data_IF_169329093407
#
_entry.id   IF_169329093407
#
_cell.length_a   1.000
_cell.length_b   1.000
_cell.length_c   1.000
_cell.angle_alpha   90.00
_cell.angle_beta   90.00
_cell.angle_gamma   90.00
#
_symmetry.space_group_name_H-M   'P 1'
#
loop_
_entity.id
_entity.type
_entity.pdbx_description
1 polymer ?
#
# COMPACT_ATOMS: atom_id res chain seq x y z
N UNK A 1 -25.10 -1.22 -19.53
CA UNK A 1 -23.96 -0.70 -19.29
C UNK A 1 -22.85 -2.02 -19.83
N UNK A 2 -22.36 -1.61 -20.61
CA UNK A 2 -21.11 -3.07 -21.19
C UNK A 2 -19.78 -3.35 -20.71
N UNK A 3 -19.00 -4.00 -20.51
CA UNK A 3 -17.97 -3.38 -19.95
C UNK A 3 -16.59 -3.25 -20.62
N UNK A 4 -16.06 -2.13 -19.71
CA UNK A 4 -14.87 -2.04 -20.82
C UNK A 4 -14.13 -2.49 -21.49
N UNK A 5 -13.68 -2.77 -22.78
CA UNK A 5 -12.83 -3.52 -23.90
C UNK A 5 -11.66 -3.93 -23.42
N UNK A 6 -10.66 -2.61 -22.57
CA UNK A 6 -9.24 -2.76 -22.14
C UNK A 6 -9.72 -3.63 -20.83
N UNK A 7 -10.78 -3.59 -20.24
CA UNK A 7 -10.63 -4.67 -19.13
C UNK A 7 -10.68 -5.53 -19.35
N UNK A 8 -11.89 -5.76 -20.31
CA UNK A 8 -11.60 -7.13 -20.62
C UNK A 8 -10.95 -8.02 -21.01
N UNK A 9 -9.94 -7.02 -21.70
CA UNK A 9 -8.37 -7.75 -22.58
C UNK A 9 -7.66 -8.46 -20.93
N UNK A 10 -7.50 -7.35 -20.12
CA UNK A 10 -7.01 -7.49 -19.18
C UNK A 10 -7.44 -8.63 -18.17
N UNK A 11 -8.39 -9.09 -18.27
CA UNK A 11 -8.88 -10.31 -17.59
C UNK A 11 -8.82 -11.31 -17.75
N UNK A 12 -9.20 -11.08 -20.06
CA UNK A 12 -8.97 -12.24 -19.93
C UNK A 12 -7.23 -12.75 -20.42
N UNK A 13 -5.92 -11.63 -20.10
CA UNK A 13 -4.93 -12.20 -19.80
C UNK A 13 -4.51 -12.30 -18.49
N UNK A 14 -4.73 -11.70 -17.26
CA UNK A 14 -4.90 -12.72 -16.34
C UNK A 14 -5.66 -13.76 -16.14
N UNK A 15 -6.55 -14.13 -16.58
CA UNK A 15 -7.05 -15.68 -16.81
C UNK A 15 -6.59 -16.58 -17.22
N UNK A 16 -5.52 -16.26 -18.02
CA UNK A 16 -4.50 -17.29 -19.07
C UNK A 16 -3.55 -17.38 -18.12
N UNK A 17 -2.84 -16.12 -17.74
CA UNK A 17 -1.25 -16.42 -17.19
C UNK A 17 -0.98 -17.17 -15.83
N UNK A 18 -2.96 -16.64 -14.84
CA UNK A 18 -3.15 -17.37 -13.67
C UNK A 18 -3.90 -17.94 -13.02
N UNK A 19 -4.28 -19.13 -14.03
CA UNK A 19 -5.32 -20.03 -13.17
C UNK A 19 -5.65 -19.64 -11.98
N UNK A 20 -7.30 -20.30 -12.07
CA UNK A 20 -7.80 -19.97 -10.64
C UNK A 20 -7.14 -20.89 -9.62
N UNK A 21 -7.04 -20.48 -8.10
CA UNK A 21 -6.61 -20.96 -7.07
C UNK A 21 -8.00 -22.64 -6.79
N UNK A 22 -7.22 -23.93 -6.27
CA UNK A 22 -8.33 -24.61 -5.66
C UNK A 22 -8.96 -23.49 -4.55
N UNK A 23 -10.14 -24.21 -4.21
CA UNK A 23 -11.22 -23.14 -3.14
C UNK A 23 -10.70 -23.17 -1.78
N UNK A 24 -9.87 -24.81 -1.33
CA UNK A 24 -9.04 -24.68 -0.21
C UNK A 24 -7.40 -24.76 -0.60
N UNK A 25 -6.84 -23.51 -1.40
CA UNK A 25 -5.05 -23.29 -1.56
C UNK A 25 -4.92 -22.53 -0.32
N UNK A 26 -4.16 -22.65 0.50
CA UNK A 26 -3.61 -22.20 1.48
C UNK A 26 -3.11 -20.73 1.47
N UNK A 27 -3.29 -19.77 2.35
CA UNK A 27 -3.17 -18.53 2.49
C UNK A 27 -2.03 -17.83 1.64
N UNK A 28 -0.86 -18.41 1.99
CA UNK A 28 0.48 -18.53 1.35
C UNK A 28 0.78 -18.48 -0.25
N UNK A 29 0.44 -19.56 -0.59
CA UNK A 29 -0.21 -19.45 -2.63
C UNK A 29 -1.11 -18.04 -2.96
N UNK A 30 -2.49 -18.24 -1.89
CA UNK A 30 -3.26 -17.33 -2.54
C UNK A 30 -2.28 -15.75 -2.55
N UNK A 31 -1.71 -15.49 -1.63
CA UNK A 31 -0.70 -14.16 -1.26
C UNK A 31 0.03 -14.27 -2.47
N UNK A 32 1.15 -15.33 -2.63
CA UNK A 32 2.11 -15.14 -3.51
C UNK A 32 1.27 -15.14 -5.23
N UNK A 33 0.28 -15.66 -5.52
CA UNK A 33 -0.58 -15.34 -6.86
C UNK A 33 -0.70 -13.79 -6.78
N UNK A 34 -1.54 -13.03 -5.82
CA UNK A 34 -1.57 -11.80 -6.01
C UNK A 34 -0.58 -11.26 -5.98
N UNK A 35 0.73 -11.47 -5.30
CA UNK A 35 1.94 -10.59 -5.51
C UNK A 35 2.59 -10.81 -7.21
N UNK A 36 2.51 -12.20 -7.59
CA UNK A 36 2.85 -12.20 -9.14
C UNK A 36 1.93 -11.54 -10.17
N UNK A 37 0.54 -11.56 -9.90
CA UNK A 37 -0.61 -10.86 -10.79
C UNK A 37 -0.23 -9.10 -10.45
N UNK A 38 0.33 -8.79 -9.29
CA UNK A 38 0.37 -6.93 -9.22
C UNK A 38 1.92 -7.41 -9.87
N UNK A 39 2.91 -7.91 -9.69
CA UNK A 39 4.31 -7.56 -10.43
C UNK A 39 4.33 -7.86 -12.15
N UNK A 40 3.23 -8.97 -12.33
CA UNK A 40 3.26 -8.79 -13.86
C UNK A 40 2.58 -7.46 -14.57
N UNK A 41 1.72 -6.90 -13.96
CA UNK A 41 1.19 -5.56 -14.61
C UNK A 41 1.55 -4.71 -13.72
N UNK A 42 2.56 -4.45 -12.97
CA UNK A 42 3.25 -3.15 -12.43
C UNK A 42 4.36 -2.25 -13.55
N UNK A 43 3.35 -1.53 -13.48
CA UNK A 43 4.33 -0.16 -14.19
C UNK A 43 5.44 0.46 -13.49
N UNK A 44 5.97 0.97 -14.20
CA UNK A 44 7.32 2.12 -13.59
C UNK A 44 6.54 2.82 -12.16
N UNK A 45 6.73 3.25 -10.89
CA UNK A 45 6.69 4.70 -10.60
C UNK A 45 6.44 5.28 -11.57
N UNK A 46 5.46 6.80 -11.42
CA UNK A 46 5.82 7.84 -11.88
C UNK A 46 7.01 8.61 -11.71
N UNK A 47 7.68 9.92 -12.52
CA UNK A 47 8.50 10.32 -12.09
C UNK A 47 8.45 11.47 -11.08
N UNK A 48 9.28 11.81 -10.18
CA UNK A 48 9.50 13.10 -9.40
C UNK A 48 8.74 12.89 -8.29
N UNK A 49 8.80 11.65 -7.69
CA UNK A 49 8.64 10.91 -6.41
C UNK A 49 9.95 10.19 -5.68
N UNK A 50 10.24 10.72 -4.88
CA UNK A 50 10.87 10.49 -3.76
C UNK A 50 10.38 8.89 -2.81
N UNK A 51 11.34 7.81 -2.51
CA UNK A 51 10.75 6.68 -2.24
C UNK A 51 11.33 5.84 -1.51
N UNK A 52 11.40 5.95 0.27
CA UNK A 52 12.23 5.39 1.01
C UNK A 52 11.63 4.60 2.09
N UNK A 53 12.07 3.17 2.09
CA UNK A 53 11.32 2.79 3.31
C UNK A 53 11.50 2.89 4.92
N UNK A 54 10.65 2.93 5.90
CA UNK A 54 10.71 3.42 7.02
C UNK A 54 10.01 2.79 8.60
N UNK A 55 10.45 2.65 9.25
CA UNK A 55 9.77 1.58 10.34
C UNK A 55 9.53 2.43 11.40
N UNK A 56 8.32 2.32 12.02
CA UNK A 56 7.73 2.68 13.05
C UNK A 56 7.96 2.00 14.10
N UNK A 57 8.76 2.31 15.31
CA UNK A 57 9.12 1.86 16.53
C UNK A 57 7.41 2.03 17.09
N UNK A 58 7.23 0.79 17.65
CA UNK A 58 5.77 0.74 18.27
C UNK A 58 6.04 -0.26 19.57
N UNK A 59 5.19 0.20 20.61
CA UNK A 59 5.61 -0.71 22.03
C UNK A 59 5.37 -2.44 21.40
N UNK A 60 6.41 -3.09 21.82
CA UNK A 60 6.82 -4.19 21.98
C UNK A 60 7.40 -4.77 20.41
N UNK A 61 6.71 -3.95 19.41
CA UNK A 61 6.55 -4.68 17.81
C UNK A 61 7.43 -3.45 16.69
N UNK A 62 7.59 -3.90 15.81
CA UNK A 62 7.83 -2.48 14.61
C UNK A 62 6.85 -2.95 13.21
N UNK A 63 6.15 -1.58 12.64
CA UNK A 63 5.58 -2.27 11.46
C UNK A 63 6.39 -0.81 10.38
N UNK A 64 6.32 -2.04 9.38
CA UNK A 64 7.38 -1.26 7.86
C UNK A 64 6.60 -0.63 7.43
N UNK A 65 6.85 0.43 7.06
CA UNK A 65 6.12 1.38 6.08
C UNK A 65 7.04 1.97 4.84
N UNK A 66 6.44 2.42 3.95
CA UNK A 66 7.04 3.17 2.33
C UNK A 66 6.71 4.55 2.57
N UNK A 67 7.53 5.53 2.40
CA UNK A 67 7.16 7.18 2.18
C UNK A 67 7.44 7.57 0.68
N UNK A 68 6.21 8.06 0.34
CA UNK A 68 6.36 8.18 -1.27
C UNK A 68 6.61 10.14 -0.57
N UNK A 69 7.36 10.45 -1.15
CA UNK A 69 7.20 12.22 -1.52
C UNK A 69 7.44 12.51 -2.56
N UNK A 70 6.68 13.49 -2.93
CA UNK A 70 6.57 14.48 -4.76
C UNK A 70 7.80 15.49 -4.70
N UNK A 71 8.78 15.25 -5.54
CA UNK A 71 9.75 15.79 -5.26
C UNK A 71 9.28 17.82 -5.74
N UNK A 72 8.41 17.82 -6.47
CA UNK A 72 8.35 19.09 -6.65
C UNK A 72 6.98 19.95 -5.88
N UNK A 73 6.58 19.29 -4.57
CA UNK A 73 6.30 19.97 -3.85
C UNK A 73 6.47 20.93 -2.53
N UNK A 74 5.63 21.71 -2.11
CA UNK A 74 5.95 22.53 -1.49
C UNK A 74 5.83 21.88 -0.12
N UNK A 75 7.37 22.45 0.94
CA UNK A 75 7.02 21.96 1.78
C UNK A 75 6.63 23.21 3.19
N UNK A 76 6.06 22.28 4.06
CA UNK A 76 6.14 20.89 4.58
C UNK A 76 4.72 19.95 3.96
N UNK A 77 5.20 18.94 3.71
CA UNK A 77 3.70 18.01 2.61
C UNK A 77 3.09 17.99 4.03
N UNK A 78 1.98 17.66 3.16
CA UNK A 78 0.37 17.14 3.83
C UNK A 78 0.86 15.93 3.46
N UNK A 79 0.24 14.95 4.97
CA UNK A 79 0.54 13.74 5.01
C UNK A 79 -0.54 13.01 4.55
N UNK A 80 -0.75 11.82 3.84
CA UNK A 80 -2.04 10.40 3.84
C UNK A 80 -1.12 9.27 4.93
N UNK A 81 -2.22 8.92 4.85
CA UNK A 81 -1.50 7.57 5.74
C UNK A 81 -2.38 6.30 5.10
N UNK A 82 -1.61 5.97 3.75
CA UNK A 82 -2.21 4.42 3.45
C UNK A 82 -2.26 3.36 3.55
N UNK A 83 -3.39 2.46 3.56
CA UNK A 83 -3.18 0.99 4.32
C UNK A 83 -3.75 0.41 2.58
N UNK A 84 -3.35 -0.74 2.44
CA UNK A 84 -3.17 -1.60 0.95
C UNK A 84 -4.79 -2.44 1.16
N UNK A 85 -4.87 -2.73 0.14
CA UNK A 85 -6.47 -3.32 -0.13
C UNK A 85 -5.90 -4.63 -0.14
N UNK A 86 -6.97 -5.88 -0.18
CA UNK A 86 -6.48 -7.46 0.08
C UNK A 86 -7.21 -7.88 0.62
N UNK A 87 -8.73 -7.71 1.46
CA UNK A 87 -9.09 -8.22 2.38
C UNK A 87 -8.48 -8.55 4.13
N UNK A 88 -7.54 -7.67 4.01
CA UNK A 88 -6.78 -8.22 4.99
C UNK A 88 -5.65 -10.15 5.52
N UNK A 89 -5.69 -10.31 4.13
CA UNK A 89 -5.21 -11.61 3.47
C UNK A 89 -4.06 -11.60 2.71
N UNK A 90 -4.27 -10.52 1.69
CA UNK A 90 -3.04 -10.48 0.38
C UNK A 90 -3.13 -8.97 0.30
N UNK A 91 -1.66 -8.42 -0.43
CA UNK A 91 -1.16 -7.72 -0.53
C UNK A 91 -0.15 -6.85 0.57
N UNK A 92 0.55 -6.06 -0.19
CA UNK A 92 2.05 -5.72 0.80
C UNK A 92 2.47 -4.44 -0.03
N UNK A 93 3.83 -3.93 0.56
CA UNK A 93 3.93 -2.61 -0.07
C UNK A 93 4.25 -2.54 -1.44
N UNK A 94 4.45 -3.73 -2.10
CA UNK A 94 4.99 -3.97 -3.44
C UNK A 94 3.79 -3.73 -4.48
N UNK A 95 2.56 -4.71 -3.80
CA UNK A 95 1.24 -4.86 -4.72
C UNK A 95 0.99 -3.62 -4.77
N UNK A 96 1.09 -2.71 -4.59
CA UNK A 96 0.12 -1.11 -4.42
C UNK A 96 1.19 -0.02 -4.58
N UNK A 97 2.46 0.07 -4.76
CA UNK A 97 3.67 0.52 -5.01
C UNK A 97 3.14 1.85 -6.37
N UNK A 98 3.07 1.78 -7.34
CA UNK A 98 2.50 2.43 -8.58
C UNK A 98 1.72 3.23 -8.11
N UNK A 99 0.22 2.15 -7.42
CA UNK A 99 -0.92 3.63 -7.36
C UNK A 99 -0.41 4.39 -6.48
N UNK A 100 0.40 4.14 -5.23
CA UNK A 100 0.28 4.76 -4.05
C UNK A 100 1.85 6.15 -4.42
N UNK A 101 2.74 5.86 -5.31
CA UNK A 101 3.69 6.68 -5.81
C UNK A 101 2.30 8.03 -6.77
N UNK A 102 1.77 6.99 -7.63
CA UNK A 102 0.91 7.69 -8.34
C UNK A 102 -0.13 8.80 -7.58
N UNK A 103 -0.53 8.19 -6.55
CA UNK A 103 -1.71 9.01 -5.37
C UNK A 103 -0.69 10.46 -4.65
N UNK A 104 0.64 9.95 -4.60
CA UNK A 104 1.70 11.20 -3.88
C UNK A 104 2.07 12.44 -4.95
N UNK A 105 2.23 11.84 -5.91
CA UNK A 105 2.58 12.91 -7.53
C UNK A 105 1.42 13.57 -7.68
N UNK A 106 -0.11 12.78 -7.64
CA UNK A 106 -0.96 13.59 -8.53
C UNK A 106 -1.66 14.46 -7.06
N UNK A 107 -1.68 13.81 -5.99
CA UNK A 107 -2.24 14.99 -4.96
C UNK A 107 -1.40 15.72 -4.28
N UNK A 108 -0.04 16.15 -4.40
CA UNK A 108 1.08 16.68 -3.98
C UNK A 108 0.63 16.62 -2.12
N UNK A 109 0.82 15.62 -1.92
CA UNK A 109 0.98 15.27 -0.33
C UNK A 109 2.28 13.68 -0.16
N UNK A 110 2.34 13.75 0.66
CA UNK A 110 3.78 12.57 0.66
C UNK A 110 2.26 11.33 1.65
N UNK A 111 3.41 10.17 0.97
CA UNK A 111 2.06 9.40 1.04
C UNK A 111 2.61 8.66 2.07
N UNK A 112 2.35 7.44 3.29
CA UNK A 112 3.31 6.78 3.84
C UNK A 112 2.15 5.21 4.10
N UNK A 113 2.52 4.37 3.26
CA UNK A 113 2.06 3.23 3.13
C UNK A 113 2.81 2.36 4.29
N UNK A 114 1.44 1.53 4.91
CA UNK A 114 1.61 0.66 6.02
C UNK A 114 1.64 -0.93 5.82
N UNK A 115 2.54 -1.82 6.12
CA UNK A 115 2.73 -2.84 6.33
C UNK A 115 1.81 -3.77 7.08
N UNK A 116 1.09 -3.50 7.39
CA UNK A 116 -0.10 -3.92 8.74
C UNK A 116 0.21 -5.52 8.70
N UNK A 117 -0.18 -6.12 9.70
CA UNK A 117 -0.03 -7.90 9.77
C UNK A 117 -1.13 -8.47 9.47
N UNK A 118 -0.96 -9.32 8.62
CA UNK A 118 -2.68 -9.80 7.94
C UNK A 118 -3.49 -11.36 8.49
N UNK A 119 -4.45 -11.24 8.09
CA UNK A 119 -4.89 -12.78 9.12
C UNK A 119 -4.49 -13.87 7.48
N UNK A 120 -4.08 -15.51 7.66
CA UNK A 120 -4.86 -15.74 9.18
C UNK A 120 -4.08 -15.88 10.53
N UNK A 121 -2.91 -15.30 10.05
CA UNK A 121 -1.65 -15.63 11.32
C UNK A 121 -2.25 -14.13 12.14
N UNK A 122 -2.59 -13.27 12.05
CA UNK A 122 -3.16 -11.93 12.69
C UNK A 122 -4.49 -11.86 12.20
N UNK A 123 -5.12 -12.28 13.23
CA UNK A 123 -6.72 -12.31 12.73
C UNK A 123 -7.23 -10.86 13.35
N UNK A 124 -8.76 -10.45 12.98
CA UNK A 124 -9.14 -9.19 13.69
C UNK A 124 -8.98 -9.70 15.30
N UNK A 125 -8.30 -8.56 15.68
CA UNK A 125 -8.23 -7.01 15.21
C UNK A 125 -6.95 -6.68 14.90
N UNK A 126 -6.13 -7.59 14.87
CA UNK A 126 -4.75 -6.87 14.68
C UNK A 126 -4.35 -5.75 13.24
N UNK A 127 -5.06 -5.90 12.16
CA UNK A 127 -4.72 -5.65 10.85
C UNK A 127 -5.26 -3.95 11.45
N UNK A 128 -6.61 -3.83 12.29
CA UNK A 128 -6.65 -2.66 12.77
C UNK A 128 -6.21 -1.60 13.56
N UNK A 129 -5.92 -2.46 14.53
CA UNK A 129 -4.64 -2.18 15.56
C UNK A 129 -3.30 -1.59 14.97
N UNK A 130 -3.18 -1.99 13.77
CA UNK A 130 -1.78 -1.80 13.17
C UNK A 130 -1.93 -0.48 12.08
N UNK A 131 -3.29 -0.26 11.76
CA UNK A 131 -3.80 0.73 10.95
C UNK A 131 -3.60 2.38 11.96
N UNK A 132 -4.67 1.55 13.38
CA UNK A 132 -4.68 2.95 14.10
C UNK A 132 -3.23 3.46 14.87
N UNK A 133 -2.14 2.65 15.17
CA UNK A 133 -0.81 2.86 15.90
C UNK A 133 -0.06 3.30 14.86
N UNK A 134 -0.66 3.14 13.40
CA UNK A 134 0.62 3.68 12.29
C UNK A 134 0.38 5.20 12.37
N UNK A 135 -1.14 5.44 12.21
CA UNK A 135 -1.79 6.84 12.31
C UNK A 135 -1.58 7.61 13.62
N UNK A 136 -1.41 7.27 14.41
CA UNK A 136 -1.57 7.64 15.58
C UNK A 136 0.36 8.28 16.19
N UNK A 137 0.80 7.50 15.67
CA UNK A 137 2.77 7.54 15.68
C UNK A 137 2.89 8.71 14.58
N UNK A 138 2.35 8.98 13.61
CA UNK A 138 2.42 9.42 12.39
C UNK A 138 2.36 10.70 12.85
N UNK A 139 1.00 10.85 13.23
CA UNK A 139 0.44 12.16 13.28
C UNK A 139 1.41 12.87 14.38
N UNK A 140 1.64 11.92 15.86
CA UNK A 140 3.04 12.47 16.76
C UNK A 140 3.89 12.79 16.13
N UNK A 141 4.74 12.51 15.05
CA UNK A 141 6.19 12.51 14.31
C UNK A 141 6.34 13.45 13.43
N UNK A 142 5.00 13.82 13.07
CA UNK A 142 4.96 14.14 11.41
C UNK A 142 5.84 15.31 11.31
N UNK A 143 6.03 16.05 11.97
CA UNK A 143 6.49 17.52 12.02
C UNK A 143 8.45 16.95 12.12
N UNK A 144 8.50 16.10 13.17
CA UNK A 144 10.39 15.42 12.88
C UNK A 144 10.63 15.07 11.39
N UNK A 145 9.58 14.05 10.90
CA UNK A 145 9.56 13.79 9.72
C UNK A 145 9.33 14.84 8.22
N UNK A 146 9.06 16.20 8.25
CA UNK A 146 8.81 16.92 7.51
C UNK A 146 7.74 16.88 6.99
N UNK A 147 6.52 16.50 7.72
CA UNK A 147 5.31 16.87 6.77
C UNK A 147 4.53 18.10 7.89
N UNK A 148 3.52 18.42 7.00
CA UNK A 148 2.63 19.29 7.53
C UNK A 148 2.03 19.17 8.76
N UNK A 149 2.07 19.94 9.51
CA UNK A 149 1.02 19.55 10.67
C UNK A 149 -0.82 19.97 10.81
N UNK A 150 -0.83 20.59 10.13
CA UNK A 150 -2.31 21.37 9.75
C UNK A 150 -3.03 20.32 8.91
N UNK A 151 -2.66 19.17 8.34
CA UNK A 151 -3.59 18.31 7.08
C UNK A 151 -2.98 17.05 7.49
N UNK A 152 -3.79 16.36 7.86
CA UNK A 152 -3.46 14.71 7.82
C UNK A 152 -5.39 13.86 7.38
N UNK A 153 -4.77 12.84 6.39
CA UNK A 153 -5.89 12.74 5.78
C UNK A 153 -5.65 10.75 5.57
#
# INVERSE_FOLDING_TARGET
>A
MTIDVDLLAYYAKVAKVFPELPADADPLAIRRQFQNVAREFAAPRPAGVDVEDLVLPLDGRALRTRVYRPVEAKKPLPLVVYLHGGGWVVGDLDTHDLMVARLAVDSHCAVVSVDYRMAPEHPFPAPVDDALDALLWLAEHRSRLGFATNRLG
#
